data_IF_387354674869
#
_entry.id   IF_387354674869
#
_cell.length_a   1.000
_cell.length_b   1.000
_cell.length_c   1.000
_cell.angle_alpha   90.00
_cell.angle_beta   90.00
_cell.angle_gamma   90.00
#
_symmetry.space_group_name_H-M   'P 1'
#
loop_
_entity.id
_entity.type
_entity.pdbx_description
1 polymer ?
#
# COMPACT_ATOMS: atom_id res chain seq x y z
N UNK A 1 -6.52 16.97 3.07
CA UNK A 1 -6.27 15.70 1.90
C UNK A 1 -4.71 16.11 2.90
N UNK A 2 -4.37 15.01 3.84
CA UNK A 2 -2.56 15.62 4.32
C UNK A 2 -1.90 14.89 4.26
N UNK A 3 -1.90 14.14 2.86
CA UNK A 3 -1.42 12.82 2.44
C UNK A 3 -0.39 13.21 1.46
N UNK A 4 -0.17 14.66 0.85
CA UNK A 4 0.88 15.46 0.14
C UNK A 4 1.87 14.97 0.12
N UNK A 5 3.37 14.81 -0.61
CA UNK A 5 4.26 14.51 0.05
C UNK A 5 4.93 15.89 1.01
N UNK A 6 5.29 16.36 1.75
CA UNK A 6 5.97 17.64 2.28
C UNK A 6 7.62 17.08 3.00
N UNK A 7 8.25 18.06 3.19
CA UNK A 7 9.62 17.96 3.47
C UNK A 7 9.14 18.32 5.13
N UNK A 8 9.55 17.38 5.89
CA UNK A 8 9.41 17.09 7.49
C UNK A 8 10.34 17.71 8.28
N UNK A 9 10.20 18.75 8.73
CA UNK A 9 10.71 20.08 9.75
C UNK A 9 11.41 19.11 10.64
N UNK A 10 12.70 19.56 11.61
CA UNK A 10 13.39 18.76 12.38
C UNK A 10 12.58 18.85 13.62
N UNK A 11 11.43 19.43 13.87
CA UNK A 11 10.89 19.79 15.19
C UNK A 11 9.68 18.50 14.81
N UNK A 12 9.00 18.41 13.99
CA UNK A 12 7.92 17.08 13.11
C UNK A 12 8.49 16.02 13.07
N UNK A 13 10.02 16.14 12.75
CA UNK A 13 10.71 14.81 12.41
C UNK A 13 10.86 14.20 14.09
N UNK A 14 11.17 15.32 15.05
CA UNK A 14 10.99 14.62 16.37
C UNK A 14 9.80 13.99 17.12
N UNK A 15 8.41 14.87 16.44
CA UNK A 15 7.14 14.81 16.71
C UNK A 15 6.88 13.14 16.51
N UNK A 16 7.21 12.52 15.06
CA UNK A 16 6.96 11.38 14.38
C UNK A 16 7.67 10.21 14.90
N UNK A 17 8.83 10.39 15.14
CA UNK A 17 9.48 9.61 15.93
C UNK A 17 9.29 8.89 17.59
N UNK A 18 8.24 10.13 18.37
CA UNK A 18 7.86 9.92 19.10
C UNK A 18 6.78 9.30 19.18
N UNK A 19 5.57 9.63 18.29
CA UNK A 19 4.46 8.94 17.58
C UNK A 19 4.72 7.94 17.69
N UNK A 20 5.88 7.15 16.43
CA UNK A 20 6.23 5.83 15.52
C UNK A 20 6.79 4.91 17.21
N UNK A 21 7.81 5.40 17.83
CA UNK A 21 7.84 4.79 19.24
C UNK A 21 7.01 4.49 19.72
N UNK A 22 5.74 5.34 20.21
CA UNK A 22 4.39 4.96 20.91
C UNK A 22 3.74 4.05 20.47
N UNK A 23 3.51 3.50 19.02
CA UNK A 23 2.73 2.74 18.13
C UNK A 23 3.43 1.37 18.16
N UNK A 24 4.83 1.59 18.40
CA UNK A 24 5.71 0.21 18.27
C UNK A 24 5.39 -0.39 19.63
N UNK A 25 5.83 0.25 20.36
CA UNK A 25 5.47 -0.05 22.07
C UNK A 25 4.38 -0.52 22.33
N UNK A 26 3.00 0.50 21.95
CA UNK A 26 2.08 -0.05 22.29
C UNK A 26 1.30 -1.51 21.86
N UNK A 27 1.78 -1.96 19.93
CA UNK A 27 1.62 -2.97 19.68
C UNK A 27 2.62 -4.32 19.99
N UNK A 28 3.44 -3.95 20.41
CA UNK A 28 4.61 -4.78 21.20
C UNK A 28 3.69 -5.61 22.09
N UNK A 29 3.29 -4.44 23.46
CA UNK A 29 2.66 -4.97 24.41
C UNK A 29 1.29 -5.62 24.45
N UNK A 30 0.52 -5.57 23.17
CA UNK A 30 -0.63 -5.83 22.53
C UNK A 30 -0.37 -7.46 22.09
N UNK A 31 0.48 -7.23 21.14
CA UNK A 31 0.95 -8.54 20.38
C UNK A 31 1.40 -9.59 21.86
N UNK A 32 2.09 -9.18 22.61
CA UNK A 32 2.39 -9.92 23.36
C UNK A 32 1.60 -11.03 24.80
N UNK A 33 0.54 -10.04 24.61
CA UNK A 33 -0.88 -10.79 25.47
C UNK A 33 -1.69 -11.67 24.65
N UNK A 34 -1.52 -11.52 23.35
CA UNK A 34 -2.16 -12.02 21.97
C UNK A 34 -1.62 -13.42 21.99
N UNK A 35 0.01 -13.10 21.59
CA UNK A 35 1.30 -15.11 22.04
C UNK A 35 0.90 -15.77 23.29
N UNK A 36 0.14 -15.16 24.21
CA UNK A 36 0.05 -15.74 25.50
C UNK A 36 -1.35 -16.91 25.88
N UNK A 37 -1.75 -16.03 24.74
CA UNK A 37 -3.42 -17.16 24.26
C UNK A 37 -2.52 -18.25 23.50
N UNK A 38 -2.93 -19.40 24.24
CA UNK A 38 -2.22 -20.95 23.67
C UNK A 38 -2.39 -20.88 22.62
N UNK A 39 -3.37 -20.31 21.72
CA UNK A 39 -4.39 -21.19 20.62
C UNK A 39 -4.20 -20.72 19.52
N UNK A 40 -2.50 -20.72 18.82
CA UNK A 40 -2.56 -20.36 17.46
C UNK A 40 -3.46 -20.69 16.62
N UNK A 41 -3.97 -21.91 17.07
CA UNK A 41 -5.07 -22.86 16.50
C UNK A 41 -6.35 -22.28 16.15
N UNK A 42 -6.71 -20.89 17.14
CA UNK A 42 -7.77 -20.10 17.00
C UNK A 42 -7.52 -18.68 15.65
N UNK A 43 -6.39 -18.24 15.73
CA UNK A 43 -6.22 -17.46 14.14
C UNK A 43 -6.15 -18.53 13.00
N UNK A 44 -7.06 -19.15 12.89
CA UNK A 44 -7.75 -19.75 11.87
C UNK A 44 -7.48 -18.37 10.77
N UNK A 45 -6.15 -17.98 10.18
CA UNK A 45 -6.37 -17.30 8.82
C UNK A 45 -7.20 -18.07 8.12
N UNK A 46 -7.63 -17.14 7.34
CA UNK A 46 -9.37 -17.25 6.35
C UNK A 46 -8.38 -17.40 5.04
N UNK A 47 -7.36 -18.61 5.20
CA UNK A 47 -6.88 -19.07 3.87
C UNK A 47 -8.34 -19.49 2.91
N UNK A 48 -8.36 -19.13 2.22
CA UNK A 48 -8.99 -19.99 1.11
C UNK A 48 -7.89 -20.84 0.81
N UNK A 49 -7.41 -21.98 0.81
CA UNK A 49 -6.66 -23.14 -0.04
C UNK A 49 -7.46 -23.06 -1.04
N UNK A 50 -6.18 -22.65 -3.03
CA UNK A 50 -6.77 -22.84 -3.85
C UNK A 50 -5.89 -23.93 -4.41
N UNK A 51 -6.52 -25.03 -4.96
CA UNK A 51 -5.50 -25.59 -5.94
C UNK A 51 -5.21 -25.04 -7.02
N UNK A 52 -5.59 -23.65 -7.32
CA UNK A 52 -5.10 -23.23 -8.94
C UNK A 52 -4.95 -21.65 -8.25
N UNK A 53 -3.95 -20.61 -8.54
CA UNK A 53 -4.01 -19.12 -8.64
C UNK A 53 -4.14 -18.53 -10.14
N UNK A 54 -3.39 -19.04 -10.60
CA UNK A 54 -2.99 -18.73 -12.11
C UNK A 54 -3.82 -18.37 -12.77
N UNK A 55 -3.38 -17.13 -13.47
CA UNK A 55 -4.48 -16.55 -14.41
C UNK A 55 -4.03 -16.78 -16.07
N UNK A 56 -4.97 -17.87 -16.53
CA UNK A 56 -4.30 -18.26 -17.99
C UNK A 56 -4.08 -17.34 -19.13
N UNK A 57 -3.03 -17.20 -19.90
CA UNK A 57 -3.11 -16.13 -20.92
C UNK A 57 -3.76 -16.39 -22.02
N UNK A 58 -4.34 -15.67 -22.17
CA UNK A 58 -5.50 -16.08 -23.54
C UNK A 58 -5.20 -14.35 -24.49
N UNK A 59 -5.13 -14.96 -25.59
CA UNK A 59 -4.89 -13.74 -26.28
C UNK A 59 -6.80 -13.32 -26.84
N UNK A 60 -7.59 -14.22 -26.63
CA UNK A 60 -9.05 -14.08 -26.81
C UNK A 60 -9.74 -13.75 -25.86
N UNK A 61 -9.29 -12.84 -24.91
CA UNK A 61 -9.57 -11.88 -24.04
C UNK A 61 -9.21 -10.90 -24.53
N UNK A 62 -9.82 -9.98 -26.21
CA UNK A 62 -9.90 -8.86 -26.03
C UNK A 62 -9.88 -7.73 -24.87
N UNK A 63 -8.40 -7.56 -24.74
CA UNK A 63 -8.37 -6.24 -22.88
C UNK A 63 -9.97 -5.18 -23.43
N UNK A 64 -10.69 -4.61 -23.53
CA UNK A 64 -11.36 -3.70 -23.54
C UNK A 64 -10.73 -2.69 -23.67
N UNK A 65 -10.99 -1.50 -24.63
CA UNK A 65 -10.08 -0.19 -24.91
C UNK A 65 -10.10 0.62 -24.02
N UNK A 66 -9.46 0.47 -23.41
CA UNK A 66 -9.18 1.24 -21.97
C UNK A 66 -8.99 3.20 -22.80
N UNK A 67 -10.20 4.03 -21.83
CA UNK A 67 -10.64 5.09 -22.12
C UNK A 67 -9.22 5.78 -21.41
N UNK A 68 -8.84 6.43 -22.13
CA UNK A 68 -7.35 7.36 -22.06
C UNK A 68 -7.65 8.54 -20.84
N UNK A 69 -9.16 9.30 -21.41
CA UNK A 69 -8.94 10.37 -20.59
C UNK A 69 -9.19 9.98 -18.98
N UNK A 70 -10.00 8.45 -18.69
CA UNK A 70 -10.52 7.74 -17.08
C UNK A 70 -8.91 7.77 -16.63
N UNK A 71 -7.65 6.97 -17.38
CA UNK A 71 -6.20 6.63 -17.38
C UNK A 71 -5.85 8.00 -16.90
N UNK A 72 -5.50 9.13 -17.34
CA UNK A 72 -4.80 10.26 -16.98
C UNK A 72 -5.83 11.37 -16.59
N UNK A 73 -6.79 10.79 -16.05
CA UNK A 73 -7.67 11.98 -15.36
C UNK A 73 -7.26 12.80 -13.92
N UNK A 74 -6.31 11.44 -13.27
CA UNK A 74 -5.62 11.62 -12.17
C UNK A 74 -4.31 12.08 -11.82
N UNK A 75 -3.76 11.96 -13.06
CA UNK A 75 -2.84 12.00 -13.00
C UNK A 75 -2.25 13.56 -13.04
N UNK A 76 -1.44 14.30 -12.26
CA UNK A 76 -0.93 15.13 -11.87
C UNK A 76 -0.56 16.19 -12.92
N UNK A 77 0.10 15.54 -13.95
CA UNK A 77 0.55 16.46 -14.87
C UNK A 77 0.89 14.81 -16.39
N UNK A 78 0.10 15.32 -17.50
CA UNK A 78 -0.23 14.51 -18.30
C UNK A 78 -0.61 15.28 -19.85
N UNK A 79 0.25 14.79 -21.03
CA UNK A 79 -0.44 15.25 -22.24
C UNK A 79 -1.28 14.25 -22.49
N UNK A 80 -1.96 13.61 -22.33
CA UNK A 80 -3.41 12.69 -22.49
C UNK A 80 -3.05 11.51 -23.22
N UNK A 81 -1.39 11.77 -23.47
CA UNK A 81 -0.84 10.41 -23.80
C UNK A 81 0.09 9.70 -23.14
N UNK A 82 0.88 10.49 -22.36
CA UNK A 82 1.79 10.28 -21.22
C UNK A 82 1.86 10.64 -20.15
N UNK A 83 1.97 10.43 -19.01
CA UNK A 83 1.83 11.05 -17.46
C UNK A 83 3.58 11.80 -17.25
N UNK A 84 3.64 12.82 -16.97
CA UNK A 84 4.95 13.85 -16.90
C UNK A 84 5.52 13.37 -15.83
N UNK A 85 6.69 13.37 -14.89
CA UNK A 85 7.37 13.18 -14.13
C UNK A 85 8.85 13.63 -14.16
N UNK A 86 9.30 14.15 -13.03
CA UNK A 86 10.93 14.89 -12.85
C UNK A 86 11.54 13.94 -13.14
N UNK A 87 13.02 14.04 -13.88
CA UNK A 87 13.78 13.92 -14.42
C UNK A 87 14.81 13.92 -13.28
N UNK A 88 15.43 13.19 -12.26
CA UNK A 88 16.10 12.89 -11.08
C UNK A 88 17.54 11.84 -11.94
N UNK A 89 18.47 11.85 -11.60
CA UNK A 89 19.68 11.13 -12.10
C UNK A 89 18.96 10.30 -10.94
N UNK A 90 18.77 9.25 -10.70
CA UNK A 90 19.51 8.08 -9.51
C UNK A 90 20.85 7.62 -9.59
#
# INVERSE_FOLDING_TARGET
MDFLWHKVSEKEKKSIKKQAKKIMDDFSKKLSKVSKVSDVSELEERFIEREECDREESEKKKSCEMDRKIMFGNAPKSNNDFIIAEKKKW
#
